data_IF_186897163581
#
_entry.id   IF_186897163581
#
_cell.length_a   1.000
_cell.length_b   1.000
_cell.length_c   1.000
_cell.angle_alpha   90.00
_cell.angle_beta   90.00
_cell.angle_gamma   90.00
#
_symmetry.space_group_name_H-M   'P 1'
#
loop_
_entity.id
_entity.type
_entity.pdbx_description
1 polymer ?
#
# COMPACT_ATOMS: atom_id res chain seq x y z
N UNK A 1 -34.08 59.73 55.98
CA UNK A 1 -34.19 58.67 56.03
C UNK A 1 -32.38 57.77 56.77
N UNK A 2 -32.48 57.53 58.07
CA UNK A 2 -31.19 56.92 58.09
C UNK A 2 -31.38 55.64 58.42
N UNK A 3 -29.93 55.18 59.44
CA UNK A 3 -29.57 53.82 60.10
C UNK A 3 -29.71 52.83 59.13
N UNK A 4 -28.00 52.39 59.06
CA UNK A 4 -27.36 51.84 60.10
C UNK A 4 -27.42 51.49 61.36
N UNK A 5 -27.51 50.34 61.17
CA UNK A 5 -27.50 49.70 62.88
C UNK A 5 -26.33 49.06 62.89
N UNK A 6 -25.53 48.80 63.96
CA UNK A 6 -24.02 48.59 64.72
C UNK A 6 -24.27 47.20 65.42
N UNK A 7 -23.40 46.79 65.50
CA UNK A 7 -22.94 45.85 66.62
C UNK A 7 -24.35 44.90 67.03
N UNK A 8 -23.79 43.68 66.78
CA UNK A 8 -24.03 42.36 67.96
C UNK A 8 -22.79 41.36 67.86
N UNK A 9 -22.13 41.48 69.10
CA UNK A 9 -21.34 40.84 69.64
C UNK A 9 -20.52 39.51 68.82
N UNK A 10 -19.35 39.32 69.30
CA UNK A 10 -18.66 37.89 69.08
C UNK A 10 -19.01 37.32 69.99
N UNK A 11 -19.13 35.41 69.13
CA UNK A 11 -19.58 34.58 70.42
C UNK A 11 -18.20 34.34 71.45
N UNK A 12 -18.17 33.85 72.80
CA UNK A 12 -17.54 33.87 73.12
C UNK A 12 -16.57 32.24 73.03
N UNK A 13 -15.19 32.38 73.36
CA UNK A 13 -14.43 30.94 72.99
C UNK A 13 -14.92 29.84 74.20
N UNK A 14 -15.15 28.99 73.68
CA UNK A 14 -14.97 28.25 75.17
C UNK A 14 -13.29 27.97 75.97
N UNK A 15 -13.84 27.53 77.30
CA UNK A 15 -12.85 27.45 78.19
C UNK A 15 -11.52 25.75 77.58
N UNK A 16 -10.65 26.88 77.52
CA UNK A 16 -9.66 25.30 77.17
C UNK A 16 -9.56 24.34 78.34
N UNK A 17 -9.47 23.15 77.31
CA UNK A 17 -9.41 21.80 78.10
C UNK A 17 -8.05 21.41 78.01
N UNK A 18 -7.62 21.25 79.30
CA UNK A 18 -5.80 20.65 79.70
C UNK A 18 -5.96 19.44 78.94
N UNK A 19 -4.93 18.84 77.88
CA UNK A 19 -4.72 18.03 76.96
C UNK A 19 -4.48 16.77 77.62
N UNK A 20 -4.35 15.47 77.08
CA UNK A 20 -3.97 14.41 77.95
C UNK A 20 -2.65 14.25 78.29
N UNK A 21 -2.41 13.37 79.18
CA UNK A 21 -0.89 13.34 79.51
C UNK A 21 -0.46 12.36 78.32
N UNK A 22 0.90 12.60 77.98
CA UNK A 22 1.74 12.06 77.27
C UNK A 22 2.06 10.40 77.59
N UNK A 23 2.00 9.60 76.64
CA UNK A 23 2.04 8.43 76.83
C UNK A 23 3.42 7.75 76.56
N UNK A 24 3.57 6.73 77.45
CA UNK A 24 5.02 6.15 78.40
C UNK A 24 5.81 5.69 76.77
N UNK A 25 6.93 5.94 76.38
CA UNK A 25 7.55 5.27 75.60
C UNK A 25 7.32 3.79 75.37
N UNK A 26 6.72 3.23 74.45
CA UNK A 26 6.59 1.94 74.26
C UNK A 26 7.72 1.14 73.30
N UNK A 27 8.46 0.20 74.09
CA UNK A 27 9.31 -0.82 73.06
C UNK A 27 9.07 -0.98 71.98
N UNK A 28 9.39 -0.24 70.89
CA UNK A 28 8.85 -0.53 69.09
C UNK A 28 9.91 -2.15 69.13
N UNK A 29 8.81 -2.65 69.11
CA UNK A 29 9.32 -4.18 68.35
C UNK A 29 9.71 -3.59 66.60
N UNK A 30 10.62 -3.84 66.37
CA UNK A 30 10.76 -3.80 64.84
C UNK A 30 9.53 -4.36 63.75
N UNK A 31 8.84 -3.53 62.89
CA UNK A 31 8.34 -3.87 62.41
C UNK A 31 9.16 -4.86 60.69
N UNK A 32 8.80 -5.44 60.45
CA UNK A 32 10.09 -5.65 59.41
C UNK A 32 9.72 -4.79 58.19
N UNK A 33 10.91 -4.44 57.99
CA UNK A 33 11.27 -3.32 56.53
C UNK A 33 10.31 -3.90 55.40
N UNK A 34 9.88 -3.17 54.94
CA UNK A 34 9.03 -3.42 53.22
C UNK A 34 10.38 -2.88 52.53
N UNK A 35 10.90 -4.58 51.73
CA UNK A 35 12.46 -4.44 50.72
C UNK A 35 11.98 -3.09 50.27
N UNK A 36 13.23 -2.76 50.07
CA UNK A 36 14.01 -1.25 49.24
C UNK A 36 13.35 -1.71 48.12
N UNK A 37 12.83 -0.49 47.24
CA UNK A 37 12.28 -0.68 46.21
C UNK A 37 14.35 -0.82 44.89
N UNK A 38 13.98 -2.44 45.04
CA UNK A 38 15.03 -2.85 43.74
C UNK A 38 14.24 -1.88 42.60
N UNK A 39 15.74 -0.83 42.04
CA UNK A 39 15.47 -0.01 41.33
C UNK A 39 15.36 -1.26 40.13
N UNK A 40 14.37 -1.05 39.46
CA UNK A 40 14.45 -2.31 38.70
C UNK A 40 14.97 -1.70 37.57
N UNK A 41 15.96 -2.49 36.86
CA UNK A 41 17.09 -2.48 35.72
C UNK A 41 15.91 -2.31 34.96
N UNK A 42 16.09 -1.66 33.52
CA UNK A 42 14.83 -1.69 32.67
C UNK A 42 14.89 -2.90 32.25
N UNK A 43 13.98 -3.72 31.57
CA UNK A 43 13.77 -4.75 30.81
C UNK A 43 14.73 -4.58 29.85
N UNK A 44 15.31 -5.45 29.71
CA UNK A 44 16.44 -5.52 28.55
C UNK A 44 14.98 -5.43 27.21
N UNK A 45 15.80 -4.11 26.55
CA UNK A 45 14.80 -4.35 25.05
C UNK A 45 15.19 -5.20 24.33
N UNK A 46 14.27 -6.07 23.84
CA UNK A 46 14.50 -6.93 22.91
C UNK A 46 14.70 -6.16 21.61
N UNK A 47 16.09 -6.75 20.80
CA UNK A 47 16.64 -5.99 19.87
C UNK A 47 15.49 -5.88 19.04
N UNK A 48 15.19 -4.68 18.54
CA UNK A 48 14.03 -3.84 17.55
C UNK A 48 14.40 -5.10 16.57
N UNK A 49 13.49 -5.39 15.98
CA UNK A 49 13.87 -6.17 14.44
C UNK A 49 14.04 -5.05 13.62
N UNK A 50 15.64 -5.25 12.89
CA UNK A 50 15.91 -3.74 11.90
C UNK A 50 14.98 -3.86 11.14
N UNK A 51 14.67 -2.56 10.80
CA UNK A 51 13.83 -2.32 9.69
C UNK A 51 14.92 -2.86 8.64
N UNK A 52 13.74 -3.02 7.52
CA UNK A 52 14.27 -3.29 6.19
C UNK A 52 15.36 -2.84 5.88
N UNK A 53 16.96 -3.62 5.49
CA UNK A 53 17.74 -2.47 4.58
C UNK A 53 17.50 -1.85 3.54
N UNK A 54 17.13 -1.13 3.59
CA UNK A 54 17.17 -0.44 1.94
C UNK A 54 18.62 -0.03 1.44
N UNK A 55 18.93 -0.90 0.42
CA UNK A 55 20.54 -0.93 0.23
C UNK A 55 20.89 0.26 -0.59
N UNK A 56 21.60 1.19 0.10
CA UNK A 56 22.48 2.09 -0.30
C UNK A 56 23.36 1.82 -1.71
N UNK A 57 23.49 2.50 -1.81
CA UNK A 57 24.67 1.97 -3.74
C UNK A 57 25.99 1.88 -3.38
N UNK A 58 26.11 1.15 -2.98
CA UNK A 58 27.42 0.52 -3.36
C UNK A 58 28.18 0.55 -4.63
N UNK A 59 29.36 0.94 -4.65
CA UNK A 59 30.06 0.72 -5.96
C UNK A 59 29.94 -1.00 -6.13
N UNK A 60 30.17 -1.33 -7.60
CA UNK A 60 29.98 -2.78 -8.16
C UNK A 60 30.76 -3.54 -7.71
N UNK A 61 30.76 -4.43 -6.71
CA UNK A 61 31.81 -5.48 -6.94
C UNK A 61 32.27 -6.53 -8.30
N UNK A 62 33.23 -6.97 -7.93
CA UNK A 62 33.81 -8.05 -9.15
C UNK A 62 32.36 -9.46 -9.67
N UNK A 63 32.66 -9.21 -10.95
CA UNK A 63 31.91 -10.02 -11.57
C UNK A 63 31.73 -11.15 -11.20
N UNK A 64 30.19 -11.71 -10.67
CA UNK A 64 29.96 -13.66 -10.10
C UNK A 64 29.09 -14.16 -11.43
N UNK A 65 29.59 -15.49 -12.16
CA UNK A 65 29.04 -16.13 -12.62
C UNK A 65 27.48 -16.33 -13.00
N UNK A 66 27.33 -16.06 -14.61
CA UNK A 66 25.55 -15.72 -14.62
C UNK A 66 24.84 -17.58 -14.90
N UNK A 67 24.17 -17.99 -14.21
CA UNK A 67 23.79 -19.42 -14.06
C UNK A 67 22.98 -19.69 -15.26
N UNK A 68 22.61 -18.61 -16.23
CA UNK A 68 21.93 -19.49 -17.22
C UNK A 68 22.84 -19.00 -18.54
N UNK A 69 24.21 -19.54 -18.34
CA UNK A 69 24.88 -19.61 -19.55
C UNK A 69 24.80 -20.98 -20.08
N UNK A 70 24.68 -21.09 -21.42
CA UNK A 70 24.09 -22.08 -22.08
C UNK A 70 25.85 -23.26 -21.91
N UNK A 71 25.61 -24.55 -21.71
CA UNK A 71 27.16 -24.97 -21.49
C UNK A 71 27.58 -25.13 -22.99
N UNK A 72 29.18 -24.88 -22.92
CA UNK A 72 29.88 -25.45 -23.87
C UNK A 72 30.41 -26.81 -24.14
N UNK A 73 30.13 -26.97 -24.90
CA UNK A 73 30.37 -28.91 -24.89
C UNK A 73 31.91 -29.02 -25.31
N UNK A 74 32.92 -29.08 -24.17
CA UNK A 74 33.97 -29.69 -24.50
C UNK A 74 33.88 -31.21 -25.42
N UNK A 75 34.86 -30.81 -26.69
CA UNK A 75 35.35 -31.78 -27.40
C UNK A 75 36.04 -33.30 -27.32
N UNK A 76 35.38 -34.06 -26.24
CA UNK A 76 36.81 -35.32 -25.67
C UNK A 76 36.95 -36.09 -26.47
N UNK A 77 37.55 -36.25 -27.19
CA UNK A 77 37.76 -37.39 -28.11
C UNK A 77 37.71 -38.90 -27.50
N UNK A 78 36.90 -39.78 -27.74
CA UNK A 78 37.20 -41.33 -27.42
C UNK A 78 37.71 -42.13 -28.67
N UNK A 79 38.80 -42.41 -28.19
CA UNK A 79 39.17 -43.54 -28.94
C UNK A 79 38.58 -44.78 -28.99
N UNK A 80 39.03 -45.64 -30.49
CA UNK A 80 38.13 -47.09 -30.46
C UNK A 80 36.88 -46.76 -31.34
N UNK A 81 36.71 -46.56 -32.61
CA UNK A 81 35.34 -46.63 -33.44
C UNK A 81 36.07 -47.27 -34.83
N UNK A 82 36.19 -48.73 -34.88
CA UNK A 82 36.28 -49.02 -35.99
C UNK A 82 35.59 -48.62 -37.59
N UNK A 83 36.41 -48.51 -38.04
CA UNK A 83 34.94 -48.70 -39.94
C UNK A 83 34.79 -49.96 -40.09
N UNK A 84 33.73 -49.99 -40.68
CA UNK A 84 33.53 -50.99 -42.07
C UNK A 84 33.08 -50.02 -43.11
N UNK A 85 33.55 -49.99 -44.15
CA UNK A 85 33.27 -49.64 -45.46
C UNK A 85 32.13 -50.24 -45.81
N UNK A 86 31.63 -48.59 -46.49
CA UNK A 86 29.70 -49.09 -47.72
C UNK A 86 30.47 -47.88 -48.52
N UNK A 87 31.09 -47.91 -50.04
CA UNK A 87 31.42 -46.95 -50.89
C UNK A 87 30.44 -45.70 -50.95
N UNK A 88 30.45 -44.70 -51.34
CA UNK A 88 29.92 -43.59 -51.65
C UNK A 88 31.26 -42.71 -52.00
N UNK A 89 30.44 -42.58 -53.76
CA UNK A 89 31.86 -41.50 -54.53
C UNK A 89 31.90 -39.99 -53.88
N UNK A 90 32.93 -39.64 -54.06
CA UNK A 90 33.14 -38.52 -53.13
C UNK A 90 32.45 -37.17 -53.44
N UNK A 91 32.11 -36.30 -53.06
CA UNK A 91 31.24 -35.05 -53.10
C UNK A 91 32.23 -34.08 -54.12
N UNK A 92 31.36 -33.87 -55.07
CA UNK A 92 31.93 -33.09 -55.92
C UNK A 92 32.09 -31.46 -55.78
N UNK A 93 33.65 -31.15 -55.74
CA UNK A 93 33.77 -29.99 -55.23
C UNK A 93 32.98 -28.94 -55.91
N UNK A 94 32.29 -27.64 -55.38
CA UNK A 94 31.83 -26.83 -56.12
C UNK A 94 32.84 -26.67 -57.25
N UNK A 95 32.50 -25.95 -58.19
CA UNK A 95 32.93 -25.07 -59.13
C UNK A 95 33.81 -23.65 -58.69
N UNK A 96 34.93 -23.31 -58.91
CA UNK A 96 35.70 -21.98 -58.80
C UNK A 96 34.57 -20.96 -59.30
N UNK A 97 33.47 -20.09 -58.47
CA UNK A 97 33.09 -19.18 -58.76
C UNK A 97 33.95 -18.37 -59.29
N UNK A 98 34.36 -18.28 -60.55
CA UNK A 98 34.99 -17.34 -61.60
C UNK A 98 34.13 -16.09 -61.72
N UNK A 99 34.07 -14.57 -61.18
CA UNK A 99 33.43 -13.75 -61.39
C UNK A 99 33.16 -12.94 -60.18
N UNK A 100 34.26 -11.89 -60.18
CA UNK A 100 33.39 -10.32 -59.71
C UNK A 100 31.95 -9.52 -59.86
N UNK A 101 31.36 -9.22 -58.77
CA UNK A 101 30.01 -8.85 -58.32
C UNK A 101 28.91 -9.89 -58.03
N UNK A 102 29.19 -11.24 -57.80
CA UNK A 102 28.31 -12.17 -57.08
C UNK A 102 28.33 -12.02 -55.61
N UNK A 103 29.22 -11.94 -54.65
CA UNK A 103 29.60 -11.44 -53.55
C UNK A 103 28.59 -10.68 -53.13
N UNK A 104 28.73 -9.66 -54.11
CA UNK A 104 28.06 -8.32 -53.96
C UNK A 104 27.05 -7.82 -53.77
N UNK A 105 26.01 -8.80 -54.48
CA UNK A 105 24.90 -9.16 -55.22
C UNK A 105 24.47 -9.97 -53.93
N UNK A 106 25.00 -11.23 -53.44
CA UNK A 106 24.58 -11.82 -52.21
C UNK A 106 24.37 -10.97 -50.84
N UNK A 107 25.73 -10.07 -50.28
CA UNK A 107 25.70 -9.22 -49.42
C UNK A 107 24.49 -8.10 -49.81
N UNK A 108 23.57 -7.27 -50.69
CA UNK A 108 23.15 -7.02 -50.90
C UNK A 108 21.53 -7.21 -50.96
N UNK A 109 21.12 -8.61 -51.08
CA UNK A 109 20.02 -9.06 -50.42
C UNK A 109 19.93 -9.36 -48.90
N UNK A 110 21.38 -10.06 -48.45
CA UNK A 110 20.94 -9.94 -46.90
C UNK A 110 20.54 -8.58 -46.34
N UNK A 111 21.23 -7.49 -46.71
CA UNK A 111 20.96 -6.16 -46.68
C UNK A 111 19.58 -5.62 -46.30
N UNK A 112 19.28 -5.87 -47.73
CA UNK A 112 17.40 -5.84 -47.91
C UNK A 112 16.71 -6.61 -47.03
N UNK A 113 16.82 -7.95 -47.22
CA UNK A 113 16.09 -8.94 -45.94
C UNK A 113 16.66 -8.15 -44.48
N UNK A 114 17.75 -7.47 -43.81
CA UNK A 114 17.85 -7.21 -42.62
C UNK A 114 16.65 -6.32 -42.41
N UNK A 115 16.91 -5.01 -43.47
CA UNK A 115 16.14 -4.00 -43.17
C UNK A 115 14.53 -4.39 -43.41
N UNK A 116 13.94 -5.38 -44.22
CA UNK A 116 12.87 -5.25 -44.20
C UNK A 116 12.03 -6.01 -43.28
N UNK A 117 12.88 -6.92 -42.28
CA UNK A 117 12.72 -7.36 -41.55
C UNK A 117 12.63 -6.67 -40.23
N UNK A 118 13.74 -5.79 -39.99
CA UNK A 118 13.61 -4.78 -39.05
C UNK A 118 12.45 -3.93 -39.16
N UNK A 119 12.02 -3.81 -40.23
CA UNK A 119 10.82 -2.50 -40.73
C UNK A 119 9.54 -3.58 -40.52
N UNK A 120 9.56 -4.77 -40.65
CA UNK A 120 8.77 -5.34 -40.31
C UNK A 120 8.16 -5.37 -38.22
N UNK A 121 9.39 -6.01 -37.78
CA UNK A 121 9.05 -5.51 -36.65
C UNK A 121 9.13 -4.66 -36.25
N UNK A 122 9.58 -2.80 -36.63
CA UNK A 122 9.41 -1.86 -36.12
C UNK A 122 7.64 -1.35 -36.83
N UNK A 123 6.92 -1.95 -37.73
CA UNK A 123 5.59 -1.77 -37.87
C UNK A 123 4.88 -2.59 -36.99
N UNK A 124 5.12 -4.13 -36.38
CA UNK A 124 4.91 -4.77 -35.69
C UNK A 124 4.92 -4.18 -34.10
N UNK A 125 5.83 -2.89 -33.64
CA UNK A 125 5.83 -2.47 -32.43
C UNK A 125 5.02 -1.66 -32.58
N UNK A 126 5.02 -0.52 -34.30
CA UNK A 126 3.57 0.48 -33.95
C UNK A 126 2.21 0.27 -34.11
N UNK A 127 1.59 -1.04 -34.39
CA UNK A 127 0.32 -1.60 -34.88
C UNK A 127 0.11 -2.44 -33.12
N UNK A 128 1.17 -2.73 -32.23
CA UNK A 128 0.86 -3.55 -31.13
C UNK A 128 0.57 -2.14 -30.13
N UNK A 129 0.97 -1.02 -30.31
CA UNK A 129 1.07 0.16 -29.15
C UNK A 129 2.44 0.26 -28.65
N UNK A 130 3.55 -0.07 -29.36
CA UNK A 130 4.51 0.25 -28.18
C UNK A 130 5.27 1.88 -29.35
N UNK A 131 4.68 2.07 -29.77
CA UNK A 131 4.93 3.78 -29.74
C UNK A 131 3.24 4.72 -29.60
N UNK A 132 2.72 4.50 -28.70
CA UNK A 132 1.73 4.75 -27.99
C UNK A 132 0.90 5.80 -28.43
N UNK A 133 -1.33 5.04 -28.25
CA UNK A 133 -1.79 5.87 -28.48
C UNK A 133 -1.37 6.48 -27.48
N UNK A 134 -1.90 8.07 -27.53
CA UNK A 134 -2.26 8.83 -26.36
C UNK A 134 -2.99 8.55 -25.12
N UNK A 135 -2.90 8.49 -24.15
CA UNK A 135 -3.12 7.82 -22.78
C UNK A 135 -4.51 8.19 -22.52
N UNK A 136 -5.82 7.34 -22.13
CA UNK A 136 -7.41 7.91 -21.99
C UNK A 136 -7.35 8.39 -20.98
N UNK A 137 -6.96 9.91 -20.24
CA UNK A 137 -7.10 10.45 -19.49
C UNK A 137 -8.38 10.82 -18.32
N UNK A 138 -9.05 11.02 -19.40
CA UNK A 138 -10.60 11.13 -19.36
C UNK A 138 -11.01 12.18 -18.75
N UNK A 139 -10.26 13.13 -18.66
CA UNK A 139 -10.25 14.53 -18.31
C UNK A 139 -9.96 14.28 -16.58
N UNK A 140 -9.45 13.39 -16.08
CA UNK A 140 -9.12 13.13 -14.75
C UNK A 140 -7.40 14.06 -14.58
N UNK A 141 -7.59 14.27 -13.28
CA UNK A 141 -6.62 14.84 -12.71
C UNK A 141 -6.06 14.11 -11.31
N UNK A 142 -4.78 13.96 -10.49
CA UNK A 142 -4.15 14.08 -9.61
C UNK A 142 -3.55 15.12 -8.65
N UNK A 143 -4.66 15.78 -7.86
CA UNK A 143 -4.80 16.44 -7.04
C UNK A 143 -3.60 16.67 -5.76
N UNK A 144 -2.97 17.91 -5.73
CA UNK A 144 -1.64 18.17 -5.27
C UNK A 144 -2.07 17.56 -3.39
N UNK A 145 -3.58 17.76 -3.20
CA UNK A 145 -3.89 17.24 -1.99
C UNK A 145 -5.58 16.94 -1.97
N UNK A 146 -5.42 15.51 -2.07
CA UNK A 146 -6.36 14.47 -2.39
C UNK A 146 -7.24 14.63 -1.05
N UNK A 147 -6.82 14.73 0.37
CA UNK A 147 -7.84 14.65 1.34
C UNK A 147 -8.97 15.93 1.15
N UNK A 148 -8.70 17.43 0.36
CA UNK A 148 -9.13 18.20 0.66
C UNK A 148 -10.49 18.03 -0.69
N UNK A 149 -9.94 17.25 -1.56
CA UNK A 149 -10.63 17.05 -3.37
C UNK A 149 -11.46 15.66 -3.38
N UNK A 150 -11.55 14.86 -2.76
CA UNK A 150 -11.87 13.68 -2.67
C UNK A 150 -13.49 13.80 -1.68
N UNK A 151 -14.36 13.38 -1.78
CA UNK A 151 -15.70 12.87 -1.01
C UNK A 151 -15.69 11.72 -0.03
N UNK A 152 -15.78 12.23 1.06
CA UNK A 152 -16.08 11.01 2.12
C UNK A 152 -17.14 11.55 3.19
N UNK A 153 -18.20 12.31 2.72
CA UNK A 153 -18.90 13.08 3.11
C UNK A 153 -20.26 11.87 4.11
N UNK A 154 -20.39 10.65 3.24
CA UNK A 154 -20.99 9.89 3.76
C UNK A 154 -20.42 9.06 5.07
N UNK A 155 -19.08 9.15 5.55
CA UNK A 155 -18.76 8.81 6.46
C UNK A 155 -19.17 10.04 7.62
N UNK A 156 -19.18 10.95 7.73
CA UNK A 156 -19.60 11.84 8.61
C UNK A 156 -20.39 12.38 9.54
N UNK A 157 -21.78 11.56 9.60
CA UNK A 157 -22.74 11.44 10.30
C UNK A 157 -22.05 10.23 11.35
N UNK A 158 -21.48 9.27 10.93
CA UNK A 158 -20.99 8.28 11.99
C UNK A 158 -19.79 9.10 12.67
N UNK A 159 -18.66 9.53 12.04
CA UNK A 159 -17.63 10.02 12.20
C UNK A 159 -17.39 11.86 12.01
N UNK A 160 -18.37 12.18 12.92
CA UNK A 160 -18.47 13.97 12.72
C UNK A 160 -16.67 14.72 12.84
N UNK A 161 -16.29 14.42 13.66
CA UNK A 161 -14.79 14.58 14.33
C UNK A 161 -13.73 15.02 13.19
N UNK A 162 -13.52 15.83 12.32
CA UNK A 162 -12.81 15.70 11.58
C UNK A 162 -11.02 15.52 11.84
N UNK A 163 -10.36 14.76 11.19
CA UNK A 163 -8.98 14.78 11.54
C UNK A 163 -8.59 15.72 11.20
N UNK A 164 -7.52 16.47 12.41
CA UNK A 164 -6.74 17.50 12.51
C UNK A 164 -5.21 17.69 11.36
N UNK A 165 -5.08 16.78 10.72
CA UNK A 165 -3.41 16.19 10.59
C UNK A 165 -3.80 14.82 9.63
N UNK A 166 -4.54 14.96 8.78
CA UNK A 166 -4.21 14.13 7.76
C UNK A 166 -3.18 13.63 6.92
N UNK A 167 -2.39 12.81 6.53
CA UNK A 167 -1.16 12.15 6.21
C UNK A 167 -1.74 12.28 4.59
N UNK A 168 -0.99 13.24 3.63
CA UNK A 168 -1.39 13.67 2.12
C UNK A 168 -0.25 13.67 1.36
N UNK A 169 0.09 13.24 0.68
CA UNK A 169 1.12 13.27 -0.46
C UNK A 169 0.95 13.15 -1.70
N UNK A 170 1.56 13.83 -2.81
CA UNK A 170 1.16 14.22 -4.02
C UNK A 170 2.82 13.53 -5.36
N UNK A 171 2.99 12.98 -5.93
CA UNK A 171 3.84 12.76 -6.38
C UNK A 171 3.66 13.52 -8.54
N UNK A 172 4.31 14.25 -9.10
CA UNK A 172 4.16 13.94 -10.68
C UNK A 172 5.15 13.50 -11.00
N UNK A 173 5.02 13.16 -12.14
CA UNK A 173 5.80 11.95 -12.80
C UNK A 173 5.94 12.33 -14.50
N UNK A 174 6.19 12.39 -15.52
CA UNK A 174 5.72 12.34 -16.60
C UNK A 174 5.54 10.82 -17.53
N UNK A 175 5.42 9.92 -16.97
CA UNK A 175 5.09 8.89 -16.34
C UNK A 175 3.57 8.57 -15.74
N UNK A 176 3.58 8.96 -14.26
CA UNK A 176 2.77 8.66 -13.30
C UNK A 176 1.85 10.32 -12.75
N UNK A 177 1.02 10.48 -12.57
CA UNK A 177 0.62 11.46 -11.59
C UNK A 177 -0.11 10.35 -10.38
N UNK A 178 0.50 10.69 -8.72
CA UNK A 178 -0.16 9.74 -7.74
C UNK A 178 -0.34 11.21 -6.76
N UNK A 179 -1.99 10.99 -6.26
CA UNK A 179 -2.41 11.54 -5.27
C UNK A 179 -2.71 10.70 -4.15
N UNK A 180 -2.66 10.94 -2.85
CA UNK A 180 -2.19 10.37 -1.69
C UNK A 180 -3.07 10.84 -0.37
N UNK A 181 -3.97 10.25 0.16
CA UNK A 181 -4.37 10.72 1.53
C UNK A 181 -4.92 9.34 2.50
N UNK A 182 -4.27 9.37 3.20
CA UNK A 182 -4.70 9.09 4.52
C UNK A 182 -5.42 9.55 5.79
N UNK A 183 -6.82 9.61 6.32
CA UNK A 183 -7.20 9.97 7.72
C UNK A 183 -8.07 9.43 9.02
N UNK A 184 -8.37 9.88 10.08
CA UNK A 184 -8.55 9.22 11.09
C UNK A 184 -10.24 9.36 11.20
N UNK A 185 -11.10 8.55 11.52
CA UNK A 185 -12.72 8.54 11.29
C UNK A 185 -12.46 8.74 13.02
N UNK A 186 -13.32 9.20 13.49
CA UNK A 186 -13.39 9.68 14.97
C UNK A 186 -14.61 9.92 15.31
N UNK A 187 -15.38 9.09 16.04
CA UNK A 187 -16.54 9.73 16.92
C UNK A 187 -16.77 11.01 18.05
N UNK A 188 -17.43 11.52 18.40
CA UNK A 188 -17.60 12.40 19.57
C UNK A 188 -16.76 12.49 20.89
N UNK A 189 -17.30 10.66 20.98
CA UNK A 189 -16.67 10.04 22.62
C UNK A 189 -15.67 9.94 22.59
N UNK A 190 -14.54 9.60 21.36
CA UNK A 190 -13.65 9.08 21.38
C UNK A 190 -11.77 10.08 21.37
N UNK A 191 -11.37 9.64 21.99
CA UNK A 191 -10.39 10.33 22.16
C UNK A 191 -9.21 9.57 20.57
N UNK A 192 -8.97 8.62 20.35
CA UNK A 192 -8.26 8.37 19.04
C UNK A 192 -9.14 7.67 18.14
N UNK A 193 -8.62 8.15 16.90
CA UNK A 193 -9.69 7.17 15.72
C UNK A 193 -10.13 6.03 15.87
N UNK A 194 -11.66 5.99 15.27
CA UNK A 194 -11.89 4.92 15.69
C UNK A 194 -11.95 3.91 14.66
N UNK A 195 -11.82 4.50 13.43
CA UNK A 195 -11.19 3.89 12.02
C UNK A 195 -10.68 4.48 11.06
N UNK A 196 -10.07 3.67 10.31
CA UNK A 196 -9.33 4.71 9.02
C UNK A 196 -9.78 4.80 7.67
N UNK A 197 -9.76 5.98 7.15
CA UNK A 197 -9.73 5.86 5.30
C UNK A 197 -8.69 6.50 4.65
N UNK A 198 -8.15 5.51 3.91
CA UNK A 198 -7.22 5.72 2.86
C UNK A 198 -7.52 5.77 1.27
N UNK A 199 -7.03 7.02 0.61
CA UNK A 199 -7.71 7.21 -0.58
C UNK A 199 -6.73 7.33 -1.93
N UNK A 200 -6.47 6.76 -2.92
CA UNK A 200 -5.12 7.10 -3.71
C UNK A 200 -6.40 7.30 -4.94
N UNK A 201 -5.36 8.10 -5.96
CA UNK A 201 -5.58 8.59 -7.47
C UNK A 201 -4.21 8.10 -7.79
N UNK A 202 -4.15 7.06 -8.97
CA UNK A 202 -2.88 6.85 -9.82
C UNK A 202 -3.39 6.89 -11.52
N UNK A 203 -3.31 8.46 -11.74
CA UNK A 203 -3.03 9.03 -12.97
C UNK A 203 -2.01 8.53 -13.96
N UNK A 204 -2.29 6.76 -14.96
CA UNK A 204 -1.26 6.94 -15.70
C UNK A 204 -1.09 7.51 -16.95
N UNK A 205 -0.15 8.09 -17.27
CA UNK A 205 0.25 9.02 -18.58
C UNK A 205 0.84 8.42 -19.40
N UNK A 206 1.81 7.35 -19.65
CA UNK A 206 2.38 6.30 -20.35
C UNK A 206 1.84 4.86 -20.62
N UNK A 207 1.33 4.17 -19.36
CA UNK A 207 1.20 2.92 -19.09
C UNK A 207 -0.14 2.76 -19.17
N UNK A 208 -1.05 1.81 -20.23
CA UNK A 208 -2.27 1.45 -19.88
C UNK A 208 -2.48 0.17 -18.49
N UNK A 209 -2.96 0.94 -17.37
CA UNK A 209 -3.34 0.12 -15.97
C UNK A 209 -4.39 -0.97 -16.13
N UNK A 210 -5.17 -1.60 -17.42
CA UNK A 210 -6.18 -2.05 -17.63
C UNK A 210 -5.69 -3.46 -17.08
N UNK A 211 -4.69 -4.31 -17.98
CA UNK A 211 -4.21 -5.43 -17.43
C UNK A 211 -4.14 -5.89 -16.11
N UNK A 212 -3.01 -5.19 -15.58
CA UNK A 212 -2.34 -4.62 -14.27
C UNK A 212 -3.66 -5.22 -13.48
N UNK A 213 -4.74 -3.76 -13.60
CA UNK A 213 -5.92 -3.50 -12.42
C UNK A 213 -7.13 -4.57 -12.25
N UNK A 214 -6.93 -5.20 -13.27
CA UNK A 214 -7.83 -6.25 -13.88
C UNK A 214 -7.13 -7.50 -12.82
N UNK A 215 -6.16 -8.08 -13.31
CA UNK A 215 -5.08 -9.09 -12.34
C UNK A 215 -5.24 -8.66 -11.15
N UNK A 216 -4.68 -7.67 -10.29
CA UNK A 216 -4.56 -7.58 -9.20
C UNK A 216 -5.86 -7.57 -8.16
N UNK A 217 -7.26 -6.96 -8.74
CA UNK A 217 -8.60 -6.54 -7.74
C UNK A 217 -9.28 -7.92 -8.25
N UNK A 218 -9.32 -8.25 -9.20
CA UNK A 218 -10.58 -9.38 -9.68
C UNK A 218 -9.91 -10.87 -8.80
N UNK A 219 -8.07 -11.18 -8.88
CA UNK A 219 -7.82 -12.12 -8.10
C UNK A 219 -7.44 -11.69 -6.64
N UNK A 220 -7.77 -10.78 -6.02
CA UNK A 220 -7.28 -10.66 -4.98
C UNK A 220 -7.21 -11.51 -3.88
N UNK A 221 -8.75 -12.54 -3.77
CA UNK A 221 -9.05 -13.54 -2.92
C UNK A 221 -8.27 -14.86 -3.17
N UNK A 222 -7.51 -14.98 -4.01
CA UNK A 222 -6.46 -15.59 -4.44
C UNK A 222 -5.11 -15.64 -3.79
N UNK A 223 -5.33 -14.59 -3.82
CA UNK A 223 -3.75 -14.42 -2.77
C UNK A 223 -3.78 -13.90 -1.17
N UNK A 224 -5.42 -13.26 -1.06
CA UNK A 224 -5.66 -13.18 0.53
C UNK A 224 -7.40 -13.81 0.65
N UNK A 225 -6.75 -15.14 0.86
CA UNK A 225 -7.98 -15.80 0.76
C UNK A 225 -9.22 -15.82 2.32
N UNK A 226 -8.88 -14.67 3.00
CA UNK A 226 -9.97 -14.43 3.87
C UNK A 226 -10.47 -13.11 3.52
N UNK A 227 -10.25 -12.63 2.25
CA UNK A 227 -11.35 -11.33 1.66
C UNK A 227 -12.21 -11.91 0.73
N UNK A 228 -13.38 -11.59 0.59
CA UNK A 228 -14.31 -11.97 -0.42
C UNK A 228 -14.33 -11.03 -1.13
N UNK A 229 -14.07 -10.92 -3.06
CA UNK A 229 -14.17 -9.95 -4.37
C UNK A 229 -15.21 -10.13 -4.67
N UNK A 230 -15.97 -9.08 -4.91
CA UNK A 230 -17.11 -8.55 -6.11
C UNK A 230 -16.81 -7.52 -6.73
N UNK A 231 -17.19 -7.97 -8.14
CA UNK A 231 -17.14 -6.75 -8.75
C UNK A 231 -18.10 -5.51 -8.80
N UNK A 232 -18.22 -4.67 -8.85
CA UNK A 232 -19.79 -3.44 -8.90
C UNK A 232 -19.50 -3.03 -10.08
N UNK A 233 -20.64 -2.72 -10.09
CA UNK A 233 -21.11 -2.33 -11.83
C UNK A 233 -21.69 -1.09 -11.50
N UNK A 234 -21.49 -0.12 -12.65
CA UNK A 234 -22.00 1.89 -12.88
C UNK A 234 -21.16 2.57 -12.00
N UNK A 235 -19.48 1.89 -11.72
CA UNK A 235 -18.78 2.98 -11.11
C UNK A 235 -17.21 3.07 -12.27
N UNK A 236 -16.91 4.01 -12.84
CA UNK A 236 -15.56 3.77 -14.20
C UNK A 236 -15.86 2.43 -14.73
N UNK A 237 -14.88 2.38 -15.92
CA UNK A 237 -15.00 1.14 -16.70
C UNK A 237 -15.11 -0.11 -15.63
N UNK A 238 -14.19 -0.36 -14.93
CA UNK A 238 -14.24 -1.54 -13.72
C UNK A 238 -14.03 -1.42 -12.43
N UNK A 239 -14.69 -2.08 -11.57
CA UNK A 239 -14.36 -1.90 -10.21
C UNK A 239 -14.84 -3.24 -9.70
N UNK A 240 -13.99 -3.02 -8.33
CA UNK A 240 -13.86 -4.51 -7.51
C UNK A 240 -14.06 -3.55 -6.23
N UNK A 241 -14.96 -4.48 -5.32
CA UNK A 241 -15.37 -4.50 -3.56
C UNK A 241 -14.43 -5.57 -3.40
N UNK A 242 -13.61 -5.11 -2.47
CA UNK A 242 -12.37 -6.12 -1.94
C UNK A 242 -13.08 -5.64 -0.22
N UNK A 243 -13.85 -7.26 0.46
CA UNK A 243 -14.18 -6.98 2.23
C UNK A 243 -13.72 -8.21 2.80
N UNK A 244 -13.57 -8.07 3.78
CA UNK A 244 -13.07 -8.71 5.51
C UNK A 244 -14.09 -8.43 6.80
N UNK A 245 -14.78 -9.28 7.60
CA UNK A 245 -14.88 -9.13 8.58
C UNK A 245 -14.37 -10.47 9.63
N UNK A 246 -13.49 -10.07 10.45
CA UNK A 246 -13.36 -10.65 11.38
C UNK A 246 -14.08 -10.84 12.59
N UNK A 247 -14.86 -10.03 13.27
CA UNK A 247 -15.79 -9.32 13.86
C UNK A 247 -16.51 -10.75 14.50
N UNK A 248 -16.82 -11.69 13.50
CA UNK A 248 -17.76 -12.57 13.64
C UNK A 248 -19.31 -12.12 14.47
N UNK A 249 -19.67 -10.93 13.70
CA UNK A 249 -21.17 -10.45 14.50
C UNK A 249 -20.54 -9.75 15.84
N UNK A 250 -19.23 -9.43 16.49
CA UNK A 250 -19.05 -8.92 17.48
C UNK A 250 -18.88 -7.47 17.19
N UNK A 251 -19.15 -6.47 18.37
CA UNK A 251 -18.68 -5.10 18.15
C UNK A 251 -17.07 -4.74 19.04
N UNK A 252 -17.14 -5.73 19.68
CA UNK A 252 -16.08 -5.56 20.38
C UNK A 252 -14.48 -5.54 19.83
N UNK A 253 -14.39 -7.01 18.93
CA UNK A 253 -13.60 -7.56 18.88
C UNK A 253 -13.57 -7.92 17.59
N UNK A 254 -12.11 -8.03 16.94
CA UNK A 254 -11.65 -8.36 15.48
C UNK A 254 -11.27 -7.13 14.97
N UNK A 255 -11.91 -7.14 13.41
CA UNK A 255 -11.79 -6.08 12.64
C UNK A 255 -12.62 -6.39 10.95
N UNK A 256 -12.97 -5.24 10.63
CA UNK A 256 -13.92 -4.49 9.63
C UNK A 256 -13.05 -3.64 8.59
N UNK A 257 -13.04 -4.36 7.26
CA UNK A 257 -11.89 -3.81 6.21
C UNK A 257 -12.98 -3.64 4.94
N UNK A 258 -12.78 -2.70 3.89
CA UNK A 258 -13.41 -2.70 2.71
C UNK A 258 -12.86 -1.68 2.29
N UNK A 259 -12.50 -2.27 1.01
CA UNK A 259 -11.93 -1.24 -0.20
C UNK A 259 -12.79 -1.35 -1.53
N UNK A 260 -12.72 -0.64 -2.24
CA UNK A 260 -13.28 -0.46 -3.61
C UNK A 260 -12.39 0.15 -4.33
N UNK A 261 -11.81 -0.75 -4.98
CA UNK A 261 -11.14 -0.22 -6.16
C UNK A 261 -11.70 0.09 -7.31
N UNK A 262 -11.25 1.07 -8.43
CA UNK A 262 -11.91 1.54 -9.07
C UNK A 262 -10.75 1.96 -10.48
N UNK A 263 -11.26 1.62 -11.77
CA UNK A 263 -10.34 1.86 -13.38
C UNK A 263 -11.43 2.80 -14.47
N UNK A 264 -10.98 3.76 -14.64
CA UNK A 264 -11.57 4.39 -15.70
C UNK A 264 -11.01 4.97 -16.87
N UNK A 265 -10.60 4.32 -17.71
CA UNK A 265 -9.76 4.99 -18.59
C UNK A 265 -8.23 4.47 -17.77
N UNK A 266 -7.27 5.39 -17.70
CA UNK A 266 -5.86 5.34 -17.69
C UNK A 266 -6.07 6.17 -16.17
N UNK A 267 -6.90 6.56 -15.55
CA UNK A 267 -6.86 6.74 -14.24
C UNK A 267 -7.50 5.45 -12.83
N UNK A 268 -6.86 5.27 -12.00
CA UNK A 268 -7.00 4.22 -11.02
C UNK A 268 -7.45 4.88 -9.92
N UNK A 269 -7.95 4.38 -9.03
CA UNK A 269 -8.83 4.99 -7.60
C UNK A 269 -8.84 3.80 -6.57
N UNK A 270 -8.70 3.80 -5.33
CA UNK A 270 -8.81 3.15 -4.20
C UNK A 270 -9.49 4.18 -3.08
N UNK A 271 -10.73 3.72 -2.22
CA UNK A 271 -10.92 4.23 -1.31
C UNK A 271 -10.94 2.74 -0.42
N UNK A 272 -10.12 2.83 0.90
CA UNK A 272 -9.97 1.96 1.46
C UNK A 272 -10.38 1.93 3.62
N UNK A 273 -11.35 1.51 3.80
CA UNK A 273 -11.58 1.81 5.02
C UNK A 273 -11.39 0.55 5.91
N UNK A 274 -10.54 0.45 6.98
CA UNK A 274 -10.75 -0.48 8.45
C UNK A 274 -11.34 0.22 9.49
N UNK A 275 -11.28 -0.64 10.15
CA UNK A 275 -11.49 -0.34 12.04
C UNK A 275 -11.11 -1.66 12.67
N UNK A 276 -10.63 -1.38 13.47
CA UNK A 276 -10.25 -2.78 14.91
C UNK A 276 -10.96 -2.61 15.80
N UNK A 277 -11.60 -3.75 16.23
CA UNK A 277 -12.59 -3.47 17.24
C UNK A 277 -12.24 -4.65 18.72
N UNK A 278 -12.00 -3.38 19.74
CA UNK A 278 -10.94 -3.73 21.37
C UNK A 278 -12.47 -3.48 22.40
N UNK A 279 -12.34 -4.28 23.10
CA UNK A 279 -13.20 -4.57 24.46
C UNK A 279 -12.58 -2.87 24.89
N UNK A 280 -11.59 -2.40 24.93
CA UNK A 280 -10.41 -1.61 25.38
C UNK A 280 -11.10 -0.06 24.75
N UNK A 281 -11.83 -0.01 23.27
CA UNK A 281 -12.49 1.04 22.84
C UNK A 281 -13.33 1.95 23.58
N UNK A 282 -14.10 2.95 23.27
CA UNK A 282 -14.46 4.01 23.77
C UNK A 282 -15.99 3.76 23.02
N UNK A 283 -15.64 3.53 21.58
CA UNK A 283 -17.21 3.00 20.55
C UNK A 283 -17.33 1.29 21.35
N UNK A 284 -18.52 0.70 21.20
CA UNK A 284 -19.16 -0.45 21.06
C UNK A 284 -20.08 -0.66 20.17
N UNK A 285 -20.14 0.53 19.45
CA UNK A 285 -21.46 0.74 18.29
C UNK A 285 -20.85 0.83 16.54
N UNK A 286 -19.75 -0.13 16.24
CA UNK A 286 -19.07 0.53 15.25
C UNK A 286 -19.89 0.33 13.73
N UNK A 287 -19.75 0.88 12.24
CA UNK A 287 -20.32 0.49 11.62
C UNK A 287 -20.62 -0.74 10.97
N UNK A 288 -22.03 -1.42 10.60
CA UNK A 288 -21.40 -2.24 9.57
C UNK A 288 -21.05 -2.63 8.74
N UNK A 289 -20.60 -3.77 8.07
CA UNK A 289 -20.09 -3.40 6.71
C UNK A 289 -20.72 -3.34 5.35
N UNK A 290 -22.04 -3.57 5.59
CA UNK A 290 -22.77 -3.01 4.42
C UNK A 290 -22.97 -1.44 4.17
N UNK A 291 -23.23 -0.92 5.66
CA UNK A 291 -22.94 0.58 5.32
C UNK A 291 -22.37 1.12 5.12
N UNK A 292 -20.68 0.40 5.79
CA UNK A 292 -19.23 1.10 5.07
C UNK A 292 -18.91 0.90 3.60
N UNK A 293 -19.24 -0.30 2.69
CA UNK A 293 -19.53 -0.38 1.61
C UNK A 293 -20.59 0.37 1.01
N UNK A 294 -21.65 0.86 1.43
CA UNK A 294 -22.64 1.93 0.57
C UNK A 294 -21.76 3.32 0.82
N UNK A 295 -21.24 3.51 1.47
CA UNK A 295 -20.07 4.91 1.82
C UNK A 295 -18.97 5.00 0.65
N UNK A 296 -18.66 3.65 0.75
CA UNK A 296 -17.23 3.91 -0.41
C UNK A 296 -17.76 3.68 -1.65
N UNK A 297 -19.05 3.09 -2.06
CA UNK A 297 -19.40 3.64 -3.54
C UNK A 297 -19.84 4.57 -3.76
N UNK A 298 -20.87 5.37 -2.66
CA UNK A 298 -21.74 6.87 -3.09
C UNK A 298 -20.23 7.95 -3.21
N UNK A 299 -19.13 7.80 -1.34
CA UNK A 299 -18.21 8.83 -1.84
C UNK A 299 -16.66 8.69 -2.83
N UNK A 300 -16.97 7.22 -3.35
CA UNK A 300 -16.25 7.50 -4.79
C UNK A 300 -16.87 8.14 -5.81
N UNK A 301 -18.39 7.51 -6.48
CA UNK A 301 -18.98 7.99 -7.52
C UNK A 301 -18.94 9.88 -7.58
N UNK A 302 -18.91 10.36 -6.20
CA UNK A 302 -18.68 12.11 -5.78
C UNK A 302 -17.45 12.40 -6.59
N UNK A 303 -16.61 11.28 -5.81
CA UNK A 303 -14.82 11.78 -6.17
C UNK A 303 -14.66 11.72 -7.30
N UNK A 304 -15.10 10.75 -8.11
CA UNK A 304 -14.71 10.54 -9.49
C UNK A 304 -15.54 11.40 -10.40
N UNK A 305 -16.45 11.94 -10.16
CA UNK A 305 -16.93 13.39 -10.63
C UNK A 305 -15.83 14.77 -10.14
N UNK A 306 -15.92 14.91 -8.66
CA UNK A 306 -14.79 15.97 -8.87
C UNK A 306 -13.59 16.00 -9.17
N UNK A 307 -12.91 14.85 -9.84
CA UNK A 307 -11.82 14.44 -9.93
C UNK A 307 -11.20 14.88 -11.39
N UNK A 308 -12.99 15.37 -12.20
CA UNK A 308 -12.79 15.52 -13.51
C UNK A 308 -12.35 17.12 -14.01
N UNK A 309 -12.01 17.45 -15.02
CA UNK A 309 -11.71 18.71 -15.11
C UNK A 309 -13.19 19.17 -16.16
#
# INVERSE_FOLDING_TARGET
MPYLHDMSTPPQQPPSVPGPPDPAPQDTVAAPQPPAPQQQQPPAVPPQPTAYPYPHPQSPPPSQPNPYAQPTVPQQGNPYAVQPGYGYPPPVAPPPATGGNAVGRAVLWAVVGAVVASAGWAAGLFLTGGLGAGADLRGYRAPANLCSSADYSSFKDEYPVADSAPTKNAMKDPALDESYCSLSLKKTSSSYGDAYLTMQVDLHRKTDPAPEFTATWKNYGDSHTDYDVSPVQGIGDEAYLVTQDTSNGSTTTGSRYATLAVRDGWMTYTMSYSAYLSTYDSDTDPPTLDSVTGWLKTDTKSTLEQLKD
#
